data_IF_561996821312
#
_entry.id   IF_561996821312
#
_cell.length_a   1.000
_cell.length_b   1.000
_cell.length_c   1.000
_cell.angle_alpha   90.00
_cell.angle_beta   90.00
_cell.angle_gamma   90.00
#
_symmetry.space_group_name_H-M   'P 1'
#
loop_
_entity.id
_entity.type
_entity.pdbx_description
1 polymer ?
#
# COMPACT_ATOMS: atom_id res chain seq x y z
N UNK A 1 23.14 30.96 -49.65
CA UNK A 1 22.86 30.04 -48.76
C UNK A 1 22.83 30.48 -46.95
N UNK A 2 21.78 30.28 -46.49
CA UNK A 2 22.36 31.02 -45.42
C UNK A 2 21.70 30.19 -44.39
N UNK A 3 23.00 29.70 -43.43
CA UNK A 3 22.53 28.35 -42.23
C UNK A 3 21.99 29.21 -41.07
N UNK A 4 20.89 28.70 -40.47
CA UNK A 4 20.45 29.05 -39.63
C UNK A 4 20.32 27.89 -38.05
N UNK A 5 21.83 28.45 -37.22
CA UNK A 5 21.60 28.14 -36.46
C UNK A 5 20.58 28.13 -34.99
N UNK A 6 20.17 26.90 -34.72
CA UNK A 6 19.01 26.74 -33.75
C UNK A 6 19.64 26.29 -32.62
N UNK A 7 19.86 27.40 -31.94
CA UNK A 7 20.07 27.49 -30.60
C UNK A 7 19.14 26.62 -29.49
N UNK A 8 19.10 25.85 -28.88
CA UNK A 8 17.72 24.95 -28.20
C UNK A 8 18.06 25.62 -26.51
N UNK A 9 17.45 26.41 -25.99
CA UNK A 9 17.57 26.97 -24.98
C UNK A 9 17.04 25.18 -24.11
N UNK A 10 17.93 24.70 -23.26
CA UNK A 10 17.36 23.81 -22.11
C UNK A 10 17.14 24.40 -21.19
N UNK A 11 15.54 24.57 -21.63
CA UNK A 11 14.70 24.94 -20.28
C UNK A 11 15.20 24.23 -18.65
N UNK A 12 15.76 24.94 -18.11
CA UNK A 12 15.91 24.78 -16.45
C UNK A 12 14.57 24.64 -16.03
N UNK A 13 14.33 22.83 -15.82
CA UNK A 13 13.23 22.53 -15.19
C UNK A 13 13.96 22.73 -13.51
N UNK A 14 13.20 24.37 -13.55
CA UNK A 14 13.79 24.43 -11.55
C UNK A 14 13.12 23.29 -10.89
N UNK A 15 13.95 22.63 -10.62
CA UNK A 15 13.74 21.57 -9.22
C UNK A 15 13.37 22.42 -8.36
N UNK A 16 12.13 22.81 -8.07
CA UNK A 16 11.17 23.33 -6.95
C UNK A 16 11.68 22.40 -5.62
N UNK A 17 12.65 22.61 -4.93
CA UNK A 17 13.22 22.25 -4.12
C UNK A 17 11.70 22.30 -2.88
N UNK A 18 10.73 20.90 -2.52
CA UNK A 18 10.32 20.96 -1.91
C UNK A 18 10.15 21.37 -0.34
N UNK A 19 10.22 22.63 0.12
CA UNK A 19 10.95 23.09 1.25
C UNK A 19 10.66 22.33 2.80
N UNK A 20 10.42 21.22 2.64
CA UNK A 20 10.14 20.44 3.48
C UNK A 20 9.35 18.39 3.01
N UNK A 21 10.19 17.65 3.09
CA UNK A 21 9.82 16.27 3.13
C UNK A 21 8.66 16.12 3.69
N UNK A 22 8.11 14.82 3.48
CA UNK A 22 6.51 14.66 4.25
C UNK A 22 6.73 14.18 5.43
N UNK A 23 6.22 14.21 6.20
CA UNK A 23 6.09 13.74 7.63
C UNK A 23 6.45 12.37 7.88
N UNK A 24 5.56 11.57 6.91
CA UNK A 24 5.39 10.49 7.10
C UNK A 24 6.21 10.01 4.92
N UNK A 25 7.35 9.30 4.91
CA UNK A 25 7.58 8.97 3.82
C UNK A 25 7.63 7.30 3.19
N UNK A 26 6.79 7.05 1.88
CA UNK A 26 6.62 6.05 1.65
C UNK A 26 7.18 5.55 0.17
N UNK A 27 8.10 4.34 -0.03
CA UNK A 27 8.95 4.03 -1.14
C UNK A 27 8.94 3.20 -1.96
N UNK A 28 8.84 1.69 -1.79
CA UNK A 28 8.56 0.55 -2.19
C UNK A 28 7.23 -0.15 -1.67
N UNK A 29 6.62 -0.42 -2.61
CA UNK A 29 5.89 -2.24 -2.33
C UNK A 29 6.30 -3.13 -2.50
N UNK A 30 5.86 -4.25 -1.91
CA UNK A 30 6.13 -5.36 -1.72
C UNK A 30 5.59 -6.33 -1.75
N UNK A 31 4.94 -7.65 -2.05
CA UNK A 31 4.20 -8.84 -1.72
C UNK A 31 4.70 -9.27 -0.30
N UNK A 32 3.36 -9.48 0.62
CA UNK A 32 3.75 -10.57 1.68
C UNK A 32 3.59 -11.75 1.31
N UNK A 33 4.57 -12.32 1.75
CA UNK A 33 3.89 -13.81 2.14
C UNK A 33 2.78 -14.62 3.14
N UNK A 34 3.09 -15.51 3.12
CA UNK A 34 1.53 -16.57 3.72
C UNK A 34 1.63 -16.11 5.45
N UNK A 35 3.08 -15.63 6.13
CA UNK A 35 3.29 -15.52 7.32
C UNK A 35 3.00 -13.90 7.76
N UNK A 36 2.72 -13.05 6.70
CA UNK A 36 2.48 -11.71 6.51
C UNK A 36 4.06 -10.92 6.97
N UNK A 37 5.05 -11.90 6.22
CA UNK A 37 6.63 -11.43 6.31
C UNK A 37 6.90 -10.74 4.99
N UNK A 38 7.37 -9.17 5.08
CA UNK A 38 7.98 -8.73 3.48
C UNK A 38 9.32 -7.83 3.51
N UNK A 39 9.20 -9.10 2.26
CA UNK A 39 10.95 -9.24 1.67
C UNK A 39 11.63 -8.69 1.23
N UNK A 40 12.19 -6.79 1.75
CA UNK A 40 12.83 -5.83 1.48
C UNK A 40 13.79 -5.97 0.75
N UNK A 41 14.56 -6.92 0.74
CA UNK A 41 15.86 -7.50 0.17
C UNK A 41 15.48 -8.29 -1.46
N UNK A 42 13.89 -8.70 -1.93
CA UNK A 42 13.61 -9.00 -2.75
C UNK A 42 13.59 -7.66 -3.71
N UNK A 43 12.99 -8.03 -5.02
CA UNK A 43 12.33 -7.46 -5.51
C UNK A 43 11.17 -6.54 -5.97
N UNK A 44 11.10 -5.16 -5.73
CA UNK A 44 10.04 -4.32 -5.26
C UNK A 44 8.96 -4.77 -6.28
N UNK A 45 7.33 -4.67 -5.69
CA UNK A 45 6.06 -5.11 -6.95
C UNK A 45 5.98 -3.04 -7.22
N UNK A 46 6.02 -3.16 -8.30
CA UNK A 46 5.60 -2.31 -9.42
C UNK A 46 4.21 -2.61 -9.73
N UNK A 47 3.64 -3.34 -9.26
CA UNK A 47 2.12 -3.19 -9.62
C UNK A 47 1.41 -4.64 -9.23
N UNK A 48 0.01 -5.14 -9.26
CA UNK A 48 -0.34 -6.29 -8.84
C UNK A 48 -1.74 -6.65 -9.22
N UNK A 49 -1.62 -7.75 -8.96
CA UNK A 49 -2.93 -8.81 -9.80
C UNK A 49 -3.55 -9.31 -8.56
N UNK A 50 -5.03 -9.21 -8.97
CA UNK A 50 -6.23 -10.15 -7.64
C UNK A 50 -7.29 -10.82 -8.18
N UNK A 51 -7.41 -12.28 -8.20
CA UNK A 51 -8.69 -12.88 -8.32
C UNK A 51 -9.43 -12.82 -7.48
N UNK A 52 -11.05 -12.35 -7.91
CA UNK A 52 -12.11 -12.12 -7.01
C UNK A 52 -12.64 -13.28 -6.80
N UNK A 53 -12.58 -14.30 -7.85
CA UNK A 53 -12.78 -15.84 -7.30
C UNK A 53 -12.84 -16.59 -6.10
N UNK A 54 -11.27 -16.26 -5.19
CA UNK A 54 -11.17 -16.50 -3.86
C UNK A 54 -10.30 -15.45 -3.28
N UNK A 55 -9.99 -14.18 -3.67
CA UNK A 55 -9.17 -13.38 -3.40
C UNK A 55 -10.15 -12.21 -2.47
N UNK A 56 -10.23 -11.69 -1.70
CA UNK A 56 -11.28 -10.49 -1.25
C UNK A 56 -10.45 -9.08 -0.56
N UNK A 57 -9.07 -9.41 -0.81
CA UNK A 57 -8.47 -7.97 -0.20
C UNK A 57 -7.04 -7.98 -1.02
N UNK A 58 -6.82 -7.46 -1.07
CA UNK A 58 -5.01 -6.75 -2.25
C UNK A 58 -4.03 -6.44 -1.05
N UNK A 59 -3.21 -7.22 -0.11
CA UNK A 59 -2.31 -7.06 0.83
C UNK A 59 -1.02 -6.17 0.09
N UNK A 60 -0.43 -5.21 0.56
CA UNK A 60 0.61 -4.77 -0.82
C UNK A 60 1.26 -4.38 1.15
N UNK A 61 2.86 -4.86 0.93
CA UNK A 61 3.87 -4.47 2.09
C UNK A 61 4.36 -3.16 1.42
N UNK A 62 4.66 -1.81 2.19
CA UNK A 62 4.91 -0.58 1.89
C UNK A 62 5.86 -0.32 2.79
N UNK A 63 7.59 0.03 2.15
CA UNK A 63 8.36 0.65 3.48
C UNK A 63 8.10 2.03 2.98
N UNK A 64 8.33 2.37 4.38
CA UNK A 64 8.07 3.59 4.99
C UNK A 64 9.18 3.99 6.04
N UNK A 65 9.55 5.58 6.08
CA UNK A 65 10.21 5.88 7.09
C UNK A 65 9.45 7.27 7.82
N UNK A 66 9.89 7.57 8.75
CA UNK A 66 9.40 8.35 9.37
C UNK A 66 10.30 9.60 9.29
N UNK A 67 9.71 10.79 8.98
CA UNK A 67 11.12 12.37 8.04
C UNK A 67 10.78 12.98 9.01
N UNK A 68 10.43 13.19 10.27
CA UNK A 68 10.81 14.04 11.01
C UNK A 68 12.00 14.24 12.38
N UNK A 69 12.56 15.08 11.92
CA UNK A 69 13.45 15.48 12.62
C UNK A 69 13.77 15.04 14.12
N UNK A 70 14.42 14.43 14.64
CA UNK A 70 14.55 14.57 16.07
C UNK A 70 15.41 15.78 16.50
N UNK A 71 15.02 16.56 16.97
CA UNK A 71 15.39 17.59 18.05
C UNK A 71 15.63 17.36 19.35
N UNK A 72 16.64 17.10 19.90
CA UNK A 72 17.03 16.32 20.78
C UNK A 72 16.44 18.22 21.44
N UNK A 73 15.48 17.91 22.91
CA UNK A 73 15.02 19.13 24.01
C UNK A 73 16.56 19.25 24.86
N UNK A 74 17.13 20.44 24.52
CA UNK A 74 18.39 20.33 25.92
C UNK A 74 17.99 21.68 26.91
N UNK A 75 18.30 21.21 28.05
CA UNK A 75 18.11 22.06 29.48
C UNK A 75 18.80 22.47 29.75
N UNK A 76 19.52 23.47 30.15
CA UNK A 76 21.15 23.50 30.54
C UNK A 76 22.22 22.43 30.44
N UNK A 77 22.68 22.19 28.66
CA UNK A 77 23.29 21.51 27.89
C UNK A 77 23.26 20.02 28.43
N UNK A 78 21.79 19.72 28.89
CA UNK A 78 21.26 18.16 29.45
C UNK A 78 20.21 17.81 28.59
N UNK A 79 20.62 17.07 27.94
CA UNK A 79 19.38 16.29 26.80
C UNK A 79 18.25 16.17 28.08
N UNK A 80 16.83 16.88 27.76
CA UNK A 80 15.95 15.71 28.48
C UNK A 80 15.66 14.77 27.96
N UNK A 81 15.78 14.23 28.45
CA UNK A 81 14.98 12.61 27.65
C UNK A 81 13.48 12.51 28.48
N UNK A 82 12.44 13.07 27.96
CA UNK A 82 11.00 12.38 28.20
C UNK A 82 10.66 10.69 27.70
N UNK A 83 10.50 10.22 28.20
CA UNK A 83 10.48 8.14 28.54
C UNK A 83 9.10 8.30 27.08
N UNK A 84 9.40 9.37 25.84
CA UNK A 84 8.19 8.96 24.57
C UNK A 84 8.95 9.64 23.16
N UNK A 85 8.48 8.75 22.48
CA UNK A 85 9.28 9.12 21.75
C UNK A 85 8.41 9.94 20.82
N UNK A 86 8.87 11.60 21.41
CA UNK A 86 7.74 12.92 20.67
C UNK A 86 7.96 13.17 19.68
N UNK A 87 8.72 12.30 18.51
CA UNK A 87 8.95 12.69 17.18
C UNK A 87 7.45 11.41 16.52
N UNK A 88 7.37 10.43 17.10
CA UNK A 88 6.54 9.29 16.74
C UNK A 88 5.48 9.93 16.10
N UNK A 89 5.01 9.39 14.90
CA UNK A 89 3.41 10.02 13.90
C UNK A 89 2.37 9.02 14.44
N UNK A 90 1.33 9.47 15.13
CA UNK A 90 0.23 8.26 15.13
C UNK A 90 -0.21 8.25 13.38
N UNK A 91 -1.10 7.34 13.26
CA UNK A 91 -1.75 7.37 11.79
C UNK A 91 -3.13 7.17 12.50
N UNK A 92 -3.72 8.12 11.62
CA UNK A 92 -5.36 7.72 12.22
C UNK A 92 -6.36 7.40 11.27
N UNK A 93 -5.63 7.58 10.07
CA UNK A 93 -6.52 7.24 8.63
C UNK A 93 -5.63 6.91 7.35
N UNK A 94 -6.23 5.84 6.94
CA UNK A 94 -5.53 6.00 5.96
C UNK A 94 -6.66 5.96 4.40
N UNK A 95 -5.50 7.16 3.47
CA UNK A 95 -7.10 7.43 2.41
C UNK A 95 -7.04 6.30 1.30
N UNK A 96 -7.30 5.52 0.99
CA UNK A 96 -7.23 5.57 -0.77
C UNK A 96 -8.28 5.91 -1.33
N UNK A 97 -7.20 6.61 -2.54
CA UNK A 97 -8.62 6.80 -3.96
C UNK A 97 -7.53 5.57 -5.24
N UNK A 98 -9.06 5.58 -5.45
CA UNK A 98 -8.87 4.86 -6.94
C UNK A 98 -9.32 5.43 -8.16
N UNK A 99 -8.39 4.91 -9.12
CA UNK A 99 -8.07 5.65 -10.45
C UNK A 99 -8.47 4.56 -12.02
N UNK A 100 -9.38 4.10 -12.25
CA UNK A 100 -9.77 2.84 -13.41
C UNK A 100 -9.17 3.53 -14.47
N UNK A 101 -8.19 2.61 -14.93
CA UNK A 101 -7.38 2.31 -16.22
C UNK A 101 -8.04 1.99 -17.16
N UNK A 102 -8.68 2.60 -17.84
CA UNK A 102 -9.46 2.33 -18.98
C UNK A 102 -11.08 2.12 -18.85
N UNK A 103 -11.19 1.51 -19.19
CA UNK A 103 -12.42 0.46 -18.92
C UNK A 103 -12.92 -0.06 -17.66
N UNK A 104 -14.28 0.40 -17.28
CA UNK A 104 -14.56 -0.58 -15.86
C UNK A 104 -15.66 0.24 -14.72
N UNK A 105 -15.77 -0.11 -13.70
CA UNK A 105 -16.61 0.25 -12.84
C UNK A 105 -15.92 1.88 -12.19
N UNK A 106 -16.59 2.30 -11.94
CA UNK A 106 -15.78 3.80 -10.76
C UNK A 106 -15.79 3.21 -9.66
N UNK A 107 -14.50 3.60 -8.84
CA UNK A 107 -14.49 2.86 -7.27
C UNK A 107 -14.68 4.19 -6.54
N UNK A 108 -15.58 4.44 -6.09
CA UNK A 108 -15.71 5.61 -4.39
C UNK A 108 -14.17 5.18 -3.98
N UNK A 109 -13.48 6.63 -3.23
CA UNK A 109 -12.69 6.22 -3.08
C UNK A 109 -13.01 6.44 -1.27
N UNK A 110 -11.69 6.01 -0.08
CA UNK A 110 -12.54 5.43 0.92
C UNK A 110 -11.20 6.34 1.46
N UNK A 111 -11.43 6.41 3.07
CA UNK A 111 -10.82 6.76 4.49
C UNK A 111 -11.27 5.45 5.50
N UNK A 112 -9.91 4.63 5.79
CA UNK A 112 -9.97 3.83 6.71
C UNK A 112 -9.79 4.23 8.17
N UNK A 113 -10.26 4.72 9.31
CA UNK A 113 -9.99 4.88 10.20
C UNK A 113 -8.88 3.48 10.50
N UNK A 114 -7.68 4.22 10.88
CA UNK A 114 -6.83 2.91 12.23
C UNK A 114 -5.80 3.77 12.76
N UNK A 115 -5.47 2.95 13.89
CA UNK A 115 -4.24 3.63 15.14
C UNK A 115 -3.32 2.71 14.77
N UNK A 116 -2.13 3.24 14.82
CA UNK A 116 -0.73 2.51 14.66
C UNK A 116 0.21 3.52 14.80
N UNK A 117 1.32 3.75 15.57
CA UNK A 117 2.62 4.48 15.74
C UNK A 117 3.61 4.09 14.68
N UNK A 118 4.04 5.23 14.26
CA UNK A 118 5.32 5.05 13.12
C UNK A 118 6.10 5.38 13.99
N UNK A 119 7.16 5.14 14.71
CA UNK A 119 8.04 5.71 15.50
C UNK A 119 9.43 6.76 14.89
N UNK A 120 9.88 7.13 15.76
CA UNK A 120 11.13 8.31 14.98
C UNK A 120 12.59 7.22 14.66
N UNK A 121 12.30 6.16 14.74
CA UNK A 121 13.61 5.58 14.16
C UNK A 121 12.95 4.80 13.29
N UNK A 122 12.04 4.59 12.94
CA UNK A 122 11.94 4.10 11.55
C UNK A 122 12.13 4.25 10.33
N UNK A 123 13.13 3.68 9.83
CA UNK A 123 14.05 3.76 8.57
C UNK A 123 13.23 3.47 7.41
N UNK A 124 13.82 3.75 6.29
CA UNK A 124 13.34 2.63 4.96
C UNK A 124 13.25 1.40 5.10
N UNK A 125 14.11 0.68 6.15
CA UNK A 125 13.62 -0.35 6.34
C UNK A 125 12.35 -1.48 7.25
N UNK A 126 11.43 -0.07 8.04
CA UNK A 126 10.65 -0.41 8.47
C UNK A 126 9.38 -0.61 7.14
N UNK A 127 8.32 -1.74 7.60
CA UNK A 127 7.85 -1.67 6.73
C UNK A 127 6.08 -1.85 7.39
N UNK A 128 5.19 -1.61 6.63
CA UNK A 128 3.52 -1.68 6.60
C UNK A 128 2.96 -2.34 5.68
N UNK A 129 2.41 -3.75 6.40
CA UNK A 129 0.74 -4.10 5.61
C UNK A 129 -0.17 -3.74 5.55
N UNK A 130 -0.83 -2.91 4.55
CA UNK A 130 -2.11 -2.58 4.20
C UNK A 130 -2.94 -3.06 3.11
N UNK A 131 -4.42 -3.31 3.12
CA UNK A 131 -4.93 -3.64 2.25
C UNK A 131 -5.47 -2.26 1.58
N UNK A 132 -5.26 -2.52 0.01
CA UNK A 132 -5.55 -1.65 -0.76
C UNK A 132 -6.79 -1.63 -1.47
N UNK A 133 -7.80 -2.62 -1.08
CA UNK A 133 -8.91 -2.87 -1.45
C UNK A 133 -9.88 -2.82 -0.54
N UNK A 134 -10.72 -1.51 -0.20
CA UNK A 134 -11.85 -1.33 0.84
C UNK A 134 -13.09 -2.06 0.56
N UNK A 135 -13.61 -1.99 1.66
CA UNK A 135 -15.37 -2.92 1.65
C UNK A 135 -16.23 -2.03 0.44
N UNK A 136 -16.39 -1.01 -0.12
CA UNK A 136 -17.22 -0.46 -1.28
C UNK A 136 -16.36 -0.72 -2.56
N UNK A 137 -15.02 -0.39 -2.60
CA UNK A 137 -14.43 -0.80 -4.20
C UNK A 137 -14.56 -2.00 -4.32
N UNK A 138 -14.58 -3.18 -2.97
CA UNK A 138 -14.23 -4.88 -3.39
C UNK A 138 -16.03 -5.20 -3.81
N UNK A 139 -17.12 -4.32 -2.47
CA UNK A 139 -18.51 -4.77 -3.07
C UNK A 139 -18.94 -4.46 -4.53
N UNK A 140 -18.28 -3.07 -4.99
CA UNK A 140 -18.57 -2.32 -6.30
C UNK A 140 -17.56 -3.80 -7.48
N UNK A 141 -16.61 -3.60 -7.38
CA UNK A 141 -16.11 -5.14 -7.83
C UNK A 141 -16.36 -6.40 -8.17
N UNK A 142 -16.86 -6.96 -7.18
CA UNK A 142 -17.98 -7.92 -7.06
C UNK A 142 -18.57 -7.75 -8.06
N UNK A 143 -19.52 -6.84 -7.83
CA UNK A 143 -20.82 -7.06 -8.41
C UNK A 143 -20.63 -6.31 -9.48
N UNK A 144 -19.81 -5.77 -10.30
CA UNK A 144 -19.50 -5.48 -11.53
C UNK A 144 -18.81 -5.82 -12.33
N UNK A 145 -17.91 -6.41 -11.75
CA UNK A 145 -17.01 -7.37 -12.92
C UNK A 145 -17.11 -8.74 -12.73
N UNK A 146 -17.84 -9.22 -13.97
CA UNK A 146 -18.21 -10.36 -14.13
C UNK A 146 -17.04 -11.59 -13.83
N UNK A 147 -17.54 -12.49 -14.10
CA UNK A 147 -16.36 -14.07 -14.58
C UNK A 147 -16.13 -13.93 -15.68
N UNK A 148 -14.69 -14.02 -15.84
CA UNK A 148 -14.02 -13.56 -17.10
C UNK A 148 -13.58 -12.25 -17.47
N UNK A 149 -13.66 -11.32 -16.46
CA UNK A 149 -13.27 -10.24 -17.06
C UNK A 149 -12.05 -9.73 -16.24
N UNK A 150 -11.61 -8.65 -16.61
CA UNK A 150 -10.44 -7.90 -15.93
C UNK A 150 -10.68 -6.53 -15.62
N UNK A 151 -10.15 -5.47 -14.90
CA UNK A 151 -10.17 -3.86 -14.95
C UNK A 151 -8.65 -3.79 -13.86
N UNK A 152 -8.43 -3.08 -14.69
CA UNK A 152 -6.94 -2.09 -14.18
C UNK A 152 -7.12 -0.85 -13.27
N UNK A 153 -6.73 -0.45 -12.41
CA UNK A 153 -7.28 0.50 -11.62
C UNK A 153 -5.72 0.88 -11.00
N UNK A 154 -5.28 2.39 -10.60
CA UNK A 154 -4.37 3.09 -9.87
C UNK A 154 -4.75 3.12 -8.50
N UNK A 155 -4.54 2.60 -7.39
CA UNK A 155 -4.78 2.75 -5.87
C UNK A 155 -3.93 4.27 -5.44
N UNK A 156 -4.38 5.45 -5.38
CA UNK A 156 -3.13 6.43 -4.57
C UNK A 156 -3.78 6.01 -3.23
N UNK A 157 -2.25 6.21 -2.17
CA UNK A 157 -2.47 5.88 -0.60
C UNK A 157 -1.60 6.75 -0.52
N UNK A 158 -2.56 7.64 0.64
CA UNK A 158 -2.01 8.43 1.36
C UNK A 158 -2.17 8.02 3.40
N UNK A 159 -1.03 8.03 3.76
CA UNK A 159 -1.28 7.86 5.39
C UNK A 159 -1.45 9.57 5.97
N UNK A 160 -2.17 9.57 7.08
CA UNK A 160 -2.51 10.95 7.56
C UNK A 160 -3.01 10.48 9.37
N UNK A 161 -1.85 11.04 9.37
CA UNK A 161 -1.92 11.42 11.16
C UNK A 161 -1.96 12.49 12.05
N UNK A 162 -0.96 12.49 13.23
CA UNK A 162 -0.72 13.47 14.18
C UNK A 162 0.44 12.82 15.05
N UNK A 163 1.55 13.84 15.45
CA UNK A 163 2.34 14.07 16.21
C UNK A 163 2.26 14.09 17.74
N UNK A 164 2.79 13.11 18.46
CA UNK A 164 2.78 13.64 20.37
C UNK A 164 2.49 15.07 20.43
N UNK A 165 2.87 16.04 19.99
CA UNK A 165 2.47 17.47 20.10
C UNK A 165 0.91 18.08 19.50
N UNK A 166 0.35 16.85 18.72
CA UNK A 166 -0.91 17.18 18.01
C UNK A 166 -0.69 18.05 16.73
N UNK A 167 0.53 18.13 15.86
CA UNK A 167 1.05 18.75 14.83
C UNK A 167 0.28 17.69 13.32
N UNK A 168 -0.29 18.21 12.79
CA UNK A 168 -0.21 16.84 11.39
C UNK A 168 0.22 16.35 10.93
N UNK A 169 0.34 14.93 10.63
CA UNK A 169 1.19 14.21 9.71
C UNK A 169 0.61 13.54 8.71
N UNK A 170 1.24 13.55 7.32
CA UNK A 170 0.65 13.42 6.41
C UNK A 170 2.31 12.37 5.45
N UNK A 171 2.00 11.31 4.68
CA UNK A 171 2.70 10.53 3.94
C UNK A 171 2.88 11.75 2.37
N UNK A 172 3.76 11.02 1.30
CA UNK A 172 3.74 11.36 -0.24
C UNK A 172 2.59 10.60 -0.52
N UNK A 173 2.05 10.80 -1.12
CA UNK A 173 0.94 10.00 -2.14
C UNK A 173 1.80 9.12 -3.26
N UNK A 174 1.97 7.90 -2.91
CA UNK A 174 1.78 6.84 -3.97
C UNK A 174 0.82 6.28 -4.86
N UNK A 175 1.23 6.26 -6.14
CA UNK A 175 0.11 5.06 -6.94
C UNK A 175 0.61 3.99 -7.47
N UNK A 176 -0.36 2.92 -6.64
CA UNK A 176 -0.06 1.78 -6.69
C UNK A 176 -0.91 0.64 -8.30
N UNK A 177 -0.54 0.73 -9.51
CA UNK A 177 -0.96 0.23 -10.05
C UNK A 177 -1.69 -1.67 -9.65
N UNK A 178 -3.14 -2.39 -9.50
CA UNK A 178 -3.90 -3.23 -9.42
C UNK A 178 -4.76 -3.86 -10.79
N UNK A 179 -4.48 -5.02 -11.57
CA UNK A 179 -5.28 -5.69 -12.10
C UNK A 179 -6.59 -6.62 -11.49
N UNK A 180 -7.71 -6.14 -10.33
CA UNK A 180 -8.66 -7.29 -10.97
C UNK A 180 -9.07 -8.59 -12.02
N UNK A 181 -9.27 -9.46 -11.68
CA UNK A 181 -10.15 -10.42 -12.71
C UNK A 181 -10.69 -11.36 -12.40
N UNK A 182 -11.87 -12.05 -12.82
CA UNK A 182 -12.67 -12.96 -12.31
C UNK A 182 -12.71 -14.31 -13.03
N UNK A 183 -11.54 -15.26 -12.41
CA UNK A 183 -11.27 -16.26 -12.48
C UNK A 183 -13.02 -17.61 -13.35
N UNK A 184 -13.69 -16.87 -12.14
CA UNK A 184 -14.61 -17.82 -11.55
C UNK A 184 -14.08 -18.92 -11.00
N UNK A 185 -13.26 -19.44 -10.81
CA UNK A 185 -12.22 -20.89 -9.99
C UNK A 185 -12.84 -20.73 -8.99
N UNK A 186 -13.56 -21.93 -8.65
CA UNK A 186 -14.23 -23.00 -7.67
C UNK A 186 -13.90 -24.08 -7.40
N UNK A 187 -13.96 -24.65 -5.80
CA UNK A 187 -13.01 -26.07 -5.49
C UNK A 187 -14.16 -27.08 -6.07
N UNK A 188 -13.99 -28.40 -6.33
CA UNK A 188 -14.47 -29.47 -6.49
C UNK A 188 -14.86 -29.83 -4.97
N UNK A 189 -16.00 -29.92 -5.31
CA UNK A 189 -16.61 -31.42 -4.07
C UNK A 189 -15.98 -31.79 -3.33
N UNK A 190 -15.71 -31.76 -2.08
CA UNK A 190 -15.40 -32.07 -0.89
C UNK A 190 -13.51 -31.44 -0.59
N UNK A 191 -13.32 -30.50 -0.99
CA UNK A 191 -12.11 -29.74 -0.90
C UNK A 191 -12.42 -28.05 -0.62
N UNK A 192 -11.54 -27.46 -0.15
CA UNK A 192 -11.41 -26.23 0.28
C UNK A 192 -10.65 -25.07 -0.22
N UNK A 193 -10.48 -24.07 -0.21
CA UNK A 193 -9.34 -23.03 -1.05
C UNK A 193 -8.67 -23.35 -0.14
N UNK A 194 -7.36 -23.36 -0.42
CA UNK A 194 -6.02 -23.53 0.66
C UNK A 194 -5.38 -21.94 0.35
N UNK A 195 -5.32 -21.58 1.78
CA UNK A 195 -4.86 -20.36 2.37
C UNK A 195 -3.11 -20.45 2.31
N UNK A 196 -3.09 -19.94 0.79
CA UNK A 196 -1.33 -20.61 0.74
C UNK A 196 -1.24 -18.72 -0.04
N UNK A 197 -2.11 -18.07 0.10
CA UNK A 197 -2.23 -16.28 -0.23
C UNK A 197 -1.21 -15.57 0.87
N UNK A 198 -0.78 -14.29 0.45
CA UNK A 198 -0.10 -13.20 1.26
C UNK A 198 -1.56 -13.36 2.59
N UNK A 199 -0.04 -12.85 3.59
CA UNK A 199 -0.80 -13.01 5.08
C UNK A 199 -1.58 -14.21 5.35
N UNK A 200 -1.85 -15.70 4.97
CA UNK A 200 -2.60 -16.52 5.22
C UNK A 200 -3.83 -16.57 4.89
N UNK A 201 -3.68 -15.73 3.46
CA UNK A 201 -5.21 -15.33 2.98
C UNK A 201 -5.41 -16.41 1.80
N UNK A 202 -6.64 -16.74 1.21
CA UNK A 202 -6.59 -17.72 0.08
C UNK A 202 -5.81 -17.15 -1.19
N UNK A 203 -5.35 -17.83 -1.71
CA UNK A 203 -4.44 -17.77 -3.12
C UNK A 203 -5.43 -17.12 -3.89
N UNK A 204 -5.10 -16.19 -4.87
CA UNK A 204 -5.59 -15.56 -6.07
C UNK A 204 -4.90 -14.07 -6.28
N UNK A 205 -3.67 -13.31 -5.24
CA UNK A 205 -2.81 -12.44 -5.42
C UNK A 205 -1.85 -12.44 -5.77
N UNK A 206 -1.30 -12.16 -6.25
CA UNK A 206 0.61 -11.89 -7.09
C UNK A 206 0.77 -13.11 -6.98
N UNK A 207 0.65 -13.99 -7.77
CA UNK A 207 1.91 -15.12 -7.88
C UNK A 207 1.46 -16.39 -7.16
N UNK A 208 0.78 -15.98 -6.09
CA UNK A 208 -0.39 -17.02 -5.40
C UNK A 208 -1.35 -17.91 -5.92
N UNK A 209 -0.92 -18.87 -6.78
CA UNK A 209 -2.60 -19.16 -7.47
C UNK A 209 -3.42 -19.85 -6.51
N UNK A 210 -4.21 -19.72 -6.58
CA UNK A 210 -5.64 -20.26 -6.29
C UNK A 210 -5.30 -21.73 -6.12
N UNK A 211 -5.02 -22.63 -5.44
CA UNK A 211 -5.01 -23.87 -4.80
C UNK A 211 -6.37 -24.46 -4.13
N UNK A 212 -7.00 -25.50 -3.83
CA UNK A 212 -7.71 -26.68 -3.02
C UNK A 212 -6.93 -27.68 -2.16
N UNK A 213 -7.08 -27.85 -1.19
CA UNK A 213 -7.40 -28.71 0.11
C UNK A 213 -7.96 -29.77 0.24
N UNK A 214 -7.85 -30.53 0.33
CA UNK A 214 -8.94 -31.87 0.90
C UNK A 214 -9.49 -31.25 2.35
N UNK A 215 -10.67 -31.61 2.35
CA UNK A 215 -11.34 -31.67 3.50
C UNK A 215 -11.22 -32.31 4.79
N UNK A 216 -10.15 -32.77 5.78
CA UNK A 216 -10.14 -33.28 6.64
C UNK A 216 -11.48 -33.93 7.18
N UNK A 217 -12.07 -35.14 7.29
CA UNK A 217 -13.44 -35.46 8.19
C UNK A 217 -13.11 -35.16 9.28
N UNK A 218 -14.13 -34.63 10.02
CA UNK A 218 -14.29 -34.47 11.38
C UNK A 218 -14.35 -35.66 11.62
N UNK A 219 -12.93 -35.80 12.55
CA UNK A 219 -13.73 -37.42 13.26
C UNK A 219 -14.26 -37.13 14.26
N UNK A 220 -15.55 -37.72 15.02
CA UNK A 220 -16.33 -37.36 15.91
C UNK A 220 -15.46 -37.89 17.29
#
# INVERSE_FOLDING_TARGET
>A
MKNFYLAVPLALVMSGCVDNPPAIQIFNAYIPDDSCVVNQAGAASGGGSLDLATANRYLAGLSLRNGIALTEVEVNDSPVTGEGDATAVYVTHIELTYETQGGGPTLESEVYSTHFAIPSNATSNSTLVIDLLGGNARETLLTQVGPGSSVSFNVRIRLVGETVTGAKAESNEIAYPVTVYHSGFSCPPGTRLEFNGPCGGPGGQDGFPPTCEEVEPVVP
#
